data_IF_064389390752
#
_entry.id   IF_064389390752
#
_cell.length_a   1.000
_cell.length_b   1.000
_cell.length_c   1.000
_cell.angle_alpha   90.00
_cell.angle_beta   90.00
_cell.angle_gamma   90.00
#
_symmetry.space_group_name_H-M   'P 1'
#
loop_
_entity.id
_entity.type
_entity.pdbx_description
1 polymer ?
#
# COMPACT_ATOMS: atom_id res chain seq x y z
N UNK A 1 -25.69 16.61 19.43
CA UNK A 1 -24.96 15.84 19.88
C UNK A 1 -25.03 14.32 20.60
N UNK A 2 -26.36 14.32 21.21
CA UNK A 2 -26.48 12.69 21.67
C UNK A 2 -27.23 12.02 20.14
N UNK A 3 -27.19 12.27 19.11
CA UNK A 3 -27.83 11.29 18.32
C UNK A 3 -26.50 10.71 17.50
N UNK A 4 -25.04 11.40 17.35
CA UNK A 4 -23.91 11.11 16.81
C UNK A 4 -23.06 10.16 17.32
N UNK A 5 -23.30 10.31 18.41
CA UNK A 5 -23.03 8.61 19.57
C UNK A 5 -23.72 7.71 19.14
N UNK A 6 -25.23 7.66 19.37
CA UNK A 6 -25.79 6.65 18.84
C UNK A 6 -25.28 6.14 17.59
N UNK A 7 -25.38 6.80 16.52
CA UNK A 7 -25.02 6.25 15.41
C UNK A 7 -23.51 5.49 15.29
N UNK A 8 -22.51 6.29 16.13
CA UNK A 8 -20.97 5.63 15.71
C UNK A 8 -20.74 4.50 16.64
N UNK A 9 -21.83 4.04 17.56
CA UNK A 9 -22.01 2.97 18.71
C UNK A 9 -22.34 1.84 17.84
N UNK A 10 -23.86 2.41 17.02
CA UNK A 10 -24.09 1.25 16.40
C UNK A 10 -23.97 0.77 14.92
N UNK A 11 -22.95 1.76 14.79
CA UNK A 11 -21.84 1.03 13.02
C UNK A 11 -20.55 0.48 13.65
N UNK A 12 -20.27 0.66 15.06
CA UNK A 12 -19.09 0.11 15.59
C UNK A 12 -19.19 -1.58 15.73
N UNK A 13 -20.48 -1.47 16.43
CA UNK A 13 -20.99 -2.86 16.86
C UNK A 13 -21.58 -3.82 15.62
N UNK A 14 -22.53 -2.57 14.49
CA UNK A 14 -22.56 -3.94 13.34
C UNK A 14 -20.93 -4.15 12.87
N UNK A 15 -20.31 -3.26 12.72
CA UNK A 15 -18.72 -3.45 11.92
C UNK A 15 -18.31 -4.78 12.76
N UNK A 16 -18.02 -5.03 14.06
CA UNK A 16 -17.74 -6.08 15.27
C UNK A 16 -18.61 -7.48 14.86
N UNK A 17 -19.81 -7.06 14.44
CA UNK A 17 -20.81 -8.00 13.95
C UNK A 17 -20.58 -8.54 12.52
N UNK A 18 -20.18 -7.93 11.60
CA UNK A 18 -19.20 -8.00 10.17
C UNK A 18 -18.21 -9.03 10.32
N UNK A 19 -17.43 -8.54 11.21
CA UNK A 19 -15.82 -9.00 11.75
C UNK A 19 -15.38 -10.25 12.19
N UNK A 20 -17.01 -10.60 13.38
CA UNK A 20 -16.98 -12.16 13.89
C UNK A 20 -17.63 -13.37 13.45
N UNK A 21 -18.64 -12.72 12.47
CA UNK A 21 -18.93 -13.58 11.73
C UNK A 21 -18.28 -14.18 10.62
N UNK A 22 -16.64 -13.25 10.31
CA UNK A 22 -15.99 -13.63 9.27
C UNK A 22 -14.76 -14.54 10.00
N UNK A 23 -14.63 -13.89 11.73
CA UNK A 23 -13.81 -14.86 11.92
C UNK A 23 -13.95 -16.25 12.84
N UNK A 24 -15.19 -16.66 12.70
CA UNK A 24 -15.50 -17.99 13.29
C UNK A 24 -15.31 -18.45 14.65
N UNK A 25 -16.12 -18.42 15.69
CA UNK A 25 -16.23 -18.92 16.94
C UNK A 25 -14.78 -20.11 16.66
N UNK A 26 -13.83 -19.51 17.40
CA UNK A 26 -12.65 -20.58 18.36
C UNK A 26 -11.71 -19.98 19.11
N UNK A 27 -11.81 -20.31 20.35
CA UNK A 27 -11.37 -20.20 21.10
C UNK A 27 -9.40 -19.97 21.07
N UNK A 28 -8.78 -19.22 20.31
CA UNK A 28 -7.56 -19.25 19.79
C UNK A 28 -7.21 -17.63 20.15
N UNK A 29 -6.50 -17.31 21.08
CA UNK A 29 -6.10 -15.84 22.00
C UNK A 29 -4.83 -15.42 21.13
N UNK A 30 -5.44 -14.71 19.23
CA UNK A 30 -4.57 -13.96 19.18
C UNK A 30 -6.20 -12.89 18.83
N UNK A 31 -5.97 -11.81 20.16
CA UNK A 31 -6.75 -10.73 20.15
C UNK A 31 -5.60 -9.55 19.18
N UNK A 32 -6.36 -9.97 18.04
CA UNK A 32 -5.70 -9.13 16.57
C UNK A 32 -6.94 -8.31 16.58
N UNK A 33 -7.36 -7.35 17.19
CA UNK A 33 -8.08 -5.92 16.82
C UNK A 33 -6.84 -5.52 15.76
N UNK A 34 -6.51 -6.17 14.62
CA UNK A 34 -5.86 -5.68 13.95
C UNK A 34 -6.02 -4.30 13.73
N UNK A 35 -5.27 -3.27 14.33
CA UNK A 35 -5.13 -1.93 14.33
C UNK A 35 -4.99 -1.60 13.11
N UNK A 36 -5.42 -0.88 12.08
CA UNK A 36 -4.55 -0.44 10.74
C UNK A 36 -3.40 0.78 10.63
N UNK A 37 -2.48 0.21 10.01
CA UNK A 37 -1.52 1.54 10.33
C UNK A 37 -2.06 2.90 9.74
N UNK A 38 -2.79 3.32 9.32
CA UNK A 38 -3.54 4.47 9.81
C UNK A 38 -3.90 4.64 10.78
N UNK A 39 -4.47 4.16 11.80
CA UNK A 39 -4.68 4.30 12.59
C UNK A 39 -3.70 4.49 14.17
N UNK A 40 -2.62 3.30 13.65
CA UNK A 40 -1.34 3.23 14.61
C UNK A 40 -0.41 4.97 14.05
N UNK A 41 -0.78 5.51 12.71
CA UNK A 41 0.04 6.60 12.48
C UNK A 41 -1.19 7.90 13.00
N UNK A 42 -2.46 7.75 12.73
CA UNK A 42 -3.26 9.18 13.49
C UNK A 42 -3.30 8.77 15.10
N UNK A 43 -2.38 7.68 15.71
CA UNK A 43 -2.88 7.81 17.48
C UNK A 43 -1.49 8.04 17.79
N UNK A 44 -0.03 8.13 17.13
CA UNK A 44 1.46 8.46 17.37
C UNK A 44 0.78 10.27 16.54
N UNK A 45 0.55 10.53 15.64
CA UNK A 45 1.09 11.56 14.89
C UNK A 45 -0.23 12.97 15.96
N UNK A 46 -0.31 12.10 17.16
CA UNK A 46 -1.47 13.67 18.09
C UNK A 46 -2.52 14.21 17.19
N UNK A 47 -2.15 14.16 15.72
CA UNK A 47 -3.43 14.67 15.01
C UNK A 47 -4.88 14.43 15.76
N UNK A 48 -5.49 15.84 15.59
CA UNK A 48 -7.14 15.76 16.48
C UNK A 48 -6.92 15.76 18.04
N UNK A 49 -7.40 14.55 18.05
CA UNK A 49 -7.58 14.14 20.01
C UNK A 49 -6.14 13.77 20.36
N UNK A 50 -5.45 14.28 21.37
CA UNK A 50 -4.97 13.20 22.25
C UNK A 50 -5.23 12.60 22.74
N UNK A 51 -4.50 10.86 22.89
CA UNK A 51 -5.05 10.13 23.28
C UNK A 51 -3.83 9.83 24.61
N UNK A 52 -4.24 9.17 25.86
CA UNK A 52 -3.77 8.86 26.82
C UNK A 52 -2.17 8.41 26.69
N UNK A 53 -0.87 8.65 27.19
CA UNK A 53 0.41 8.53 26.86
C UNK A 53 0.57 7.26 27.13
N UNK A 54 -0.06 6.59 28.09
CA UNK A 54 -0.17 4.88 27.79
C UNK A 54 -0.58 4.22 26.97
N UNK A 55 -1.43 4.74 26.07
CA UNK A 55 -1.94 4.01 25.27
C UNK A 55 -1.05 3.97 24.16
N UNK A 56 -0.37 5.03 23.86
CA UNK A 56 0.13 5.57 23.08
C UNK A 56 1.75 4.37 23.18
N UNK A 57 2.43 4.20 24.22
CA UNK A 57 3.36 3.60 24.78
C UNK A 57 2.84 1.97 24.38
N UNK A 58 2.04 1.37 24.89
CA UNK A 58 1.26 0.25 24.52
C UNK A 58 1.17 -0.22 23.36
N UNK A 59 0.34 0.93 22.16
CA UNK A 59 0.42 0.53 20.45
C UNK A 59 1.74 0.30 19.74
N UNK A 60 2.60 1.22 20.38
CA UNK A 60 4.20 1.33 20.11
C UNK A 60 4.97 0.04 20.30
N UNK A 61 4.79 -0.45 21.41
CA UNK A 61 5.58 -1.88 21.86
C UNK A 61 4.77 -2.76 21.22
N UNK A 62 3.14 -2.86 21.34
CA UNK A 62 2.62 -4.07 20.34
C UNK A 62 3.22 -4.24 18.61
N UNK A 63 3.11 -2.67 18.50
CA UNK A 63 3.70 -2.79 16.63
C UNK A 63 5.34 -2.88 16.82
N UNK A 64 6.01 -2.89 17.15
CA UNK A 64 7.53 -2.60 17.16
C UNK A 64 8.14 -3.31 16.33
N UNK A 65 7.63 -4.85 16.25
CA UNK A 65 8.58 -5.43 14.89
C UNK A 65 7.87 -5.04 13.45
N UNK A 66 6.76 -4.88 13.34
CA UNK A 66 6.13 -4.44 12.24
C UNK A 66 6.39 -2.62 12.04
N UNK A 67 6.40 -2.01 13.23
CA UNK A 67 7.43 -0.70 12.79
C UNK A 67 9.06 -0.63 12.23
N UNK A 68 9.74 -1.93 12.72
CA UNK A 68 11.23 -1.86 12.59
C UNK A 68 11.46 -2.70 11.18
N UNK A 69 10.36 -3.33 11.02
CA UNK A 69 10.19 -4.48 9.70
C UNK A 69 9.86 -3.32 8.25
N UNK A 70 9.02 -2.39 9.07
CA UNK A 70 8.38 -1.82 7.72
C UNK A 70 7.86 -2.26 6.71
N UNK A 71 8.38 -2.20 5.78
CA UNK A 71 7.53 -2.94 4.33
C UNK A 71 8.20 -4.73 4.35
N UNK A 72 9.18 -4.73 4.90
CA UNK A 72 9.82 -5.97 4.92
C UNK A 72 9.07 -7.34 5.80
N UNK A 73 7.59 -6.62 6.44
CA UNK A 73 6.94 -7.12 7.49
C UNK A 73 5.83 -8.37 6.18
N UNK A 74 5.68 -6.97 5.34
CA UNK A 74 4.92 -8.05 4.14
C UNK A 74 6.12 -8.75 3.41
N UNK A 75 5.42 -10.34 3.21
CA UNK A 75 6.19 -11.58 2.75
C UNK A 75 5.44 -11.40 1.26
N UNK A 76 6.16 -12.31 0.86
CA UNK A 76 5.91 -13.10 -0.77
C UNK A 76 5.16 -14.31 -0.49
N UNK A 77 4.06 -15.03 -1.19
CA UNK A 77 3.64 -16.37 -0.67
C UNK A 77 4.67 -17.51 -0.79
N UNK A 78 4.73 -17.84 0.39
CA UNK A 78 5.45 -19.20 0.97
C UNK A 78 4.82 -20.81 1.34
N UNK A 79 3.46 -20.35 1.26
CA UNK A 79 2.85 -21.87 1.76
C UNK A 79 1.89 -22.01 0.02
N UNK A 80 1.78 -23.74 0.28
CA UNK A 80 0.73 -23.89 -0.92
C UNK A 80 -0.38 -23.27 -0.80
N UNK A 81 -1.25 -22.48 -1.64
CA UNK A 81 -2.34 -22.03 -2.08
C UNK A 81 -3.33 -22.65 -1.20
N UNK A 82 -4.24 -22.11 -0.64
CA UNK A 82 -5.26 -22.11 0.18
C UNK A 82 -5.13 -23.46 1.62
N UNK A 83 -3.93 -23.51 2.17
CA UNK A 83 -3.37 -24.15 3.40
C UNK A 83 -3.77 -23.20 4.33
N UNK A 84 -3.47 -22.19 4.27
CA UNK A 84 -4.08 -21.29 5.56
C UNK A 84 -5.36 -21.32 6.00
N UNK A 85 -6.45 -20.89 4.30
CA UNK A 85 -7.57 -20.90 4.39
C UNK A 85 -8.59 -21.70 4.81
N UNK A 86 -7.67 -23.31 4.45
CA UNK A 86 -8.70 -24.29 4.98
C UNK A 86 -9.21 -24.24 6.19
N UNK A 87 -8.18 -23.76 7.36
CA UNK A 87 -8.49 -23.57 8.59
C UNK A 87 -9.42 -22.76 9.16
N UNK A 88 -9.76 -21.62 8.03
CA UNK A 88 -11.07 -20.61 8.46
C UNK A 88 -12.19 -21.07 7.72
N UNK A 89 -13.30 -20.48 9.10
CA UNK A 89 -14.34 -20.76 8.81
C UNK A 89 -15.05 -19.56 7.56
N UNK A 90 -14.45 -20.08 6.28
CA UNK A 90 -14.82 -19.18 5.22
C UNK A 90 -15.73 -19.74 4.14
N UNK A 91 -16.61 -18.43 3.70
CA UNK A 91 -17.51 -19.11 2.52
C UNK A 91 -16.65 -19.55 1.28
N UNK A 92 -17.09 -20.55 -0.06
CA UNK A 92 -16.17 -20.61 -1.04
C UNK A 92 -15.47 -19.11 -1.91
N UNK A 93 -16.51 -18.71 -1.79
CA UNK A 93 -16.39 -17.40 -2.64
C UNK A 93 -15.67 -16.79 -1.78
N UNK A 94 -15.66 -16.39 -0.30
CA UNK A 94 -14.45 -15.74 0.05
C UNK A 94 -13.44 -16.13 0.33
N UNK A 95 -12.71 -17.57 0.07
CA UNK A 95 -11.50 -18.73 0.34
C UNK A 95 -10.90 -17.94 -1.14
N UNK A 96 -11.96 -18.06 -2.34
CA UNK A 96 -11.41 -17.94 -3.97
C UNK A 96 -10.99 -16.42 -4.09
N UNK A 97 -12.04 -15.40 -3.53
CA UNK A 97 -11.29 -14.17 -3.26
C UNK A 97 -10.24 -13.72 -2.32
N UNK A 98 -10.15 -14.20 -1.49
CA UNK A 98 -8.50 -14.43 -0.85
C UNK A 98 -7.27 -15.03 -1.54
N UNK A 99 -7.55 -15.69 -2.08
CA UNK A 99 -7.00 -16.68 -3.21
C UNK A 99 -5.96 -15.57 -4.29
N UNK A 100 -7.20 -15.93 -5.26
CA UNK A 100 -6.72 -14.22 -6.44
C UNK A 100 -6.34 -12.80 -5.73
N UNK A 101 -6.50 -12.45 -4.18
CA UNK A 101 -6.05 -11.29 -3.77
C UNK A 101 -4.42 -11.44 -3.48
N UNK A 102 -4.07 -12.87 -2.61
CA UNK A 102 -3.03 -13.30 -2.81
C UNK A 102 -1.77 -13.12 -4.23
N UNK A 103 -2.69 -13.64 -4.53
CA UNK A 103 -1.55 -13.45 -6.06
C UNK A 103 -1.51 -12.49 -6.69
N UNK A 104 -2.75 -11.37 -7.16
CA UNK A 104 -3.02 -10.28 -7.34
C UNK A 104 -2.22 -9.24 -6.68
N UNK A 105 -1.78 -9.49 -5.35
CA UNK A 105 -1.12 -8.39 -4.34
C UNK A 105 1.00 -9.24 -3.98
N UNK A 106 0.81 -9.94 -5.00
CA UNK A 106 1.89 -11.04 -4.60
C UNK A 106 2.37 -10.76 -3.16
N UNK A 107 1.54 -11.17 -1.98
CA UNK A 107 1.35 -11.31 -0.68
C UNK A 107 1.23 -12.56 -0.20
N UNK A 108 1.71 -12.92 0.76
CA UNK A 108 1.68 -14.29 1.80
C UNK A 108 -0.16 -14.13 2.14
N UNK A 109 -0.36 -15.99 2.02
CA UNK A 109 -1.86 -15.46 2.25
C UNK A 109 -2.40 -15.40 3.56
N UNK A 110 -1.80 -15.69 4.49
CA UNK A 110 -2.30 -14.97 5.79
C UNK A 110 -2.52 -13.80 5.70
N UNK A 111 -1.77 -12.78 5.22
CA UNK A 111 -1.23 -11.87 5.38
C UNK A 111 -2.44 -10.88 4.49
N UNK A 112 -2.82 -11.77 3.20
CA UNK A 112 -3.76 -11.37 2.37
C UNK A 112 -5.17 -11.49 2.73
N UNK A 113 -5.66 -12.29 3.85
CA UNK A 113 -6.59 -12.59 4.87
C UNK A 113 -6.65 -11.15 5.55
N UNK A 114 -5.40 -10.97 6.11
CA UNK A 114 -5.56 -9.92 6.88
C UNK A 114 -5.64 -8.72 6.81
N UNK A 115 -5.34 -8.08 5.80
CA UNK A 115 -4.93 -7.17 4.49
C UNK A 115 -7.24 -6.95 4.33
N UNK A 116 -7.76 -8.16 3.50
CA UNK A 116 -8.93 -8.32 3.21
C UNK A 116 -10.13 -7.50 4.70
N UNK A 117 -9.68 -8.44 5.62
CA UNK A 117 -10.45 -8.30 6.88
C UNK A 117 -10.43 -7.13 7.39
N UNK A 118 -9.38 -5.79 7.26
CA UNK A 118 -8.63 -4.79 7.45
C UNK A 118 -9.71 -3.79 6.91
N UNK A 119 -9.58 -4.28 5.28
CA UNK A 119 -10.71 -3.32 4.47
C UNK A 119 -11.87 -3.56 4.76
N UNK A 120 -12.20 -4.56 5.04
CA UNK A 120 -13.89 -4.52 5.62
C UNK A 120 -14.16 -4.45 6.87
N UNK A 121 -13.21 -3.60 7.51
CA UNK A 121 -13.40 -3.57 9.02
C UNK A 121 -13.71 -1.72 9.08
N UNK A 122 -12.67 -1.60 7.96
CA UNK A 122 -12.16 0.02 7.93
C UNK A 122 -12.74 0.58 6.96
N UNK A 123 -12.56 0.01 5.57
CA UNK A 123 -12.61 1.42 4.33
C UNK A 123 -14.41 0.84 3.61
N UNK A 124 -14.44 -0.57 4.26
CA UNK A 124 -16.04 -1.09 3.50
C UNK A 124 -16.80 -0.32 4.02
N UNK A 125 -17.86 0.26 3.08
CA UNK A 125 -19.08 1.31 3.42
C UNK A 125 -20.30 0.35 3.12
N UNK A 126 -20.28 -1.24 3.03
CA UNK A 126 -21.21 -1.50 2.33
C UNK A 126 -21.55 -2.96 3.45
N UNK A 127 -22.94 -3.50 3.31
CA UNK A 127 -24.07 -4.32 3.99
C UNK A 127 -23.24 -5.69 3.62
N UNK A 128 -23.18 -6.50 4.47
CA UNK A 128 -23.03 -8.34 4.36
C UNK A 128 -23.39 -8.81 2.88
N UNK A 129 -25.02 -8.28 2.50
CA UNK A 129 -25.63 -8.53 1.08
C UNK A 129 -24.28 -7.57 0.01
N UNK A 130 -24.05 -6.24 0.45
CA UNK A 130 -23.13 -5.73 -0.67
C UNK A 130 -21.94 -6.46 -0.74
N UNK A 131 -21.69 -6.91 0.54
CA UNK A 131 -20.10 -8.01 0.47
C UNK A 131 -20.37 -9.50 -0.86
N UNK A 132 -21.47 -9.97 -0.33
CA UNK A 132 -21.64 -11.23 -0.96
C UNK A 132 -21.60 -10.84 -2.72
N UNK A 133 -22.77 -9.74 -3.07
CA UNK A 133 -23.09 -9.45 -4.18
C UNK A 133 -21.39 -9.02 -4.85
N UNK A 134 -20.39 -8.07 -4.15
CA UNK A 134 -19.04 -7.95 -4.67
C UNK A 134 -17.96 -9.36 -5.59
N UNK A 135 -18.43 -10.35 -3.95
CA UNK A 135 -17.76 -11.76 -4.11
C UNK A 135 -18.85 -12.69 -5.13
N UNK A 136 -19.70 -12.31 -5.87
CA UNK A 136 -20.70 -13.29 -6.23
C UNK A 136 -19.92 -13.30 -8.22
N UNK A 137 -19.74 -12.45 -8.57
CA UNK A 137 -19.21 -12.06 -9.82
C UNK A 137 -18.12 -11.71 -10.13
N UNK A 138 -17.27 -12.16 -11.02
CA UNK A 138 -15.51 -12.20 -11.47
C UNK A 138 -15.56 -10.64 -11.57
N UNK A 139 -16.28 -9.83 -12.47
CA UNK A 139 -16.22 -8.64 -12.42
C UNK A 139 -16.42 -7.65 -11.19
N UNK A 140 -17.10 -7.66 -10.31
CA UNK A 140 -17.22 -7.33 -8.84
C UNK A 140 -15.96 -7.65 -8.29
N UNK A 141 -15.74 -8.96 -8.07
CA UNK A 141 -14.52 -9.72 -7.14
C UNK A 141 -13.24 -8.50 -7.69
N UNK A 142 -12.66 -8.90 -9.15
CA UNK A 142 -11.38 -7.41 -9.57
C UNK A 142 -11.67 -6.18 -8.91
N UNK A 143 -13.07 -5.52 -8.99
CA UNK A 143 -13.79 -4.14 -8.88
C UNK A 143 -13.36 -3.82 -7.33
N UNK A 144 -13.28 -5.33 -6.29
CA UNK A 144 -13.11 -4.89 -5.05
C UNK A 144 -11.96 -4.95 -4.65
N UNK A 145 -11.08 -5.94 -5.47
CA UNK A 145 -9.31 -6.19 -5.47
C UNK A 145 -8.53 -5.20 -5.65
N UNK A 146 -9.12 -4.47 -6.94
CA UNK A 146 -8.09 -2.73 -6.65
C UNK A 146 -8.68 -2.32 -5.83
N UNK A 147 -9.94 -1.88 -5.20
CA UNK A 147 -10.07 -1.39 -3.52
C UNK A 147 -9.09 -1.54 -2.59
N UNK A 148 -9.03 -3.00 -3.03
CA UNK A 148 -7.82 -3.49 -1.23
C UNK A 148 -6.50 -3.24 -1.67
N UNK A 149 -6.57 -3.29 -3.05
CA UNK A 149 -5.04 -3.45 -3.49
C UNK A 149 -4.70 -1.40 -3.07
N UNK A 150 -5.31 -0.94 -3.43
CA UNK A 150 -5.43 0.60 -3.43
C UNK A 150 -5.36 1.42 -1.32
N UNK A 151 -5.94 0.31 -0.34
CA UNK A 151 -6.14 0.18 0.91
C UNK A 151 -4.59 -0.23 1.47
N UNK A 152 -4.06 -1.48 0.86
CA UNK A 152 -2.84 -1.77 0.57
C UNK A 152 -1.40 -1.08 0.98
N UNK A 153 -1.33 -0.66 -0.22
CA UNK A 153 -0.46 0.43 -0.57
C UNK A 153 -0.51 1.62 0.61
N UNK A 154 -1.43 1.91 1.12
CA UNK A 154 -1.97 3.30 1.58
C UNK A 154 -1.92 2.48 2.48
N UNK A 155 -2.07 1.62 3.54
CA UNK A 155 -1.27 1.18 5.39
C UNK A 155 0.53 1.05 4.99
N UNK A 156 0.80 0.53 3.90
CA UNK A 156 2.32 0.78 4.26
C UNK A 156 2.92 1.58 3.81
N UNK A 157 2.36 3.01 3.30
CA UNK A 157 3.08 4.51 3.69
C UNK A 157 2.47 4.95 4.70
N UNK A 158 1.42 4.44 5.49
CA UNK A 158 1.42 4.95 7.02
C UNK A 158 1.98 4.32 8.11
N UNK A 159 2.43 3.12 8.07
CA UNK A 159 3.76 2.39 8.34
C UNK A 159 5.58 3.28 8.41
N UNK A 160 5.43 3.65 7.30
CA UNK A 160 6.64 4.63 7.04
C UNK A 160 6.75 5.56 7.66
N UNK A 161 5.28 6.37 7.21
CA UNK A 161 5.29 8.09 8.17
C UNK A 161 5.21 7.69 9.13
N UNK A 162 4.91 6.53 10.39
CA UNK A 162 4.86 5.96 11.98
C UNK A 162 6.58 6.27 12.12
N UNK A 163 7.30 5.80 11.67
CA UNK A 163 8.63 5.84 11.48
C UNK A 163 9.50 7.22 11.39
N UNK A 164 8.93 7.76 10.24
CA UNK A 164 9.58 9.41 9.81
C UNK A 164 8.85 10.23 11.14
N UNK A 165 7.48 10.45 11.25
CA UNK A 165 7.44 11.00 12.28
C UNK A 165 7.66 10.78 13.52
N UNK A 166 7.85 9.38 14.26
CA UNK A 166 8.91 8.86 15.68
C UNK A 166 9.94 9.62 15.31
N UNK A 167 10.96 9.42 14.26
CA UNK A 167 12.43 10.25 14.35
C UNK A 167 12.42 11.86 14.28
N UNK A 168 11.10 12.41 13.78
CA UNK A 168 11.21 13.77 13.68
C UNK A 168 11.37 14.29 15.06
N UNK A 169 10.46 14.07 15.84
CA UNK A 169 10.08 14.64 17.16
C UNK A 169 10.67 13.81 18.21
N UNK A 170 11.30 13.41 18.21
CA UNK A 170 11.72 12.26 19.19
C UNK A 170 13.01 13.53 20.26
N UNK A 171 13.41 14.11 19.50
CA UNK A 171 14.37 15.44 20.21
C UNK A 171 13.82 16.41 20.76
N UNK A 172 12.87 16.66 19.64
CA UNK A 172 12.20 18.44 19.50
C UNK A 172 12.23 18.94 20.83
N UNK A 173 12.83 20.53 21.19
CA UNK A 173 12.96 20.82 22.43
C UNK A 173 11.69 21.19 22.81
N UNK A 174 10.67 21.96 21.85
CA UNK A 174 9.39 22.40 22.32
C UNK A 174 8.56 21.61 22.23
N UNK A 175 8.66 19.86 22.51
CA UNK A 175 8.14 18.85 22.33
C UNK A 175 7.12 18.70 22.28
N UNK A 176 6.69 17.69 21.16
CA UNK A 176 5.73 16.90 20.68
C UNK A 176 4.99 16.08 22.11
N UNK A 177 3.62 16.34 22.17
CA UNK A 177 2.56 15.38 23.42
C UNK A 177 3.65 14.19 23.96
N UNK A 178 4.21 13.40 22.91
CA UNK A 178 4.26 11.77 22.96
C UNK A 178 6.03 11.67 23.03
N UNK A 179 6.65 12.74 23.40
CA UNK A 179 8.11 12.74 23.27
C UNK A 179 9.06 11.34 23.82
N UNK A 180 8.38 11.48 25.23
CA UNK A 180 9.16 10.55 26.07
C UNK A 180 8.78 9.55 25.73
N UNK A 181 7.77 8.78 25.25
CA UNK A 181 7.47 7.37 24.95
C UNK A 181 8.09 7.33 23.17
N UNK A 182 8.09 8.36 22.47
CA UNK A 182 9.25 7.70 21.45
C UNK A 182 10.42 7.49 21.71
N UNK A 183 11.14 8.51 22.65
CA UNK A 183 12.74 8.68 23.45
C UNK A 183 12.62 7.06 23.69
N UNK A 184 11.94 6.27 24.02
CA UNK A 184 11.71 5.46 25.12
C UNK A 184 11.52 4.53 24.13
N UNK A 185 10.82 4.47 23.14
CA UNK A 185 10.17 3.59 21.77
C UNK A 185 12.13 2.99 20.82
N UNK A 186 12.51 4.75 20.85
CA UNK A 186 13.89 4.58 20.02
C UNK A 186 14.85 4.22 20.44
N UNK A 187 15.08 4.32 21.81
CA UNK A 187 16.40 3.70 22.26
C UNK A 187 16.60 2.26 22.36
N UNK A 188 15.35 1.60 22.11
CA UNK A 188 15.80 -0.36 22.05
C UNK A 188 16.30 -0.13 19.90
N UNK A 189 15.71 0.46 19.61
CA UNK A 189 15.55 0.69 18.01
C UNK A 189 16.95 0.76 17.28
N UNK A 190 17.57 1.80 17.73
CA UNK A 190 18.50 2.87 17.71
C UNK A 190 19.88 2.04 17.86
N UNK A 191 19.82 1.17 18.96
CA UNK A 191 20.92 -0.11 19.51
C UNK A 191 21.40 -0.64 18.53
N UNK A 192 22.54 -1.01 18.52
CA UNK A 192 23.42 -1.60 17.36
C UNK A 192 23.13 -0.74 15.46
N UNK A 193 22.27 0.15 15.51
CA UNK A 193 22.27 0.63 14.30
C UNK A 193 20.79 -0.71 13.20
N UNK A 194 20.02 -0.92 14.62
CA UNK A 194 19.22 -1.81 13.84
C UNK A 194 18.15 -1.16 12.63
N UNK A 195 17.53 -0.24 13.41
CA UNK A 195 16.71 1.08 12.67
C UNK A 195 17.23 1.00 11.24
N UNK A 196 18.10 2.03 10.88
CA UNK A 196 19.14 2.47 9.80
C UNK A 196 19.12 1.03 9.21
N UNK A 197 19.56 -0.19 9.49
CA UNK A 197 19.59 -1.10 8.68
C UNK A 197 18.81 -1.63 7.99
N UNK A 198 17.48 -1.60 8.69
CA UNK A 198 16.18 -2.27 8.06
C UNK A 198 15.86 -1.13 7.07
N UNK A 199 15.97 0.22 7.57
CA UNK A 199 15.61 1.03 5.94
C UNK A 199 16.47 1.14 4.79
N UNK A 200 17.72 0.92 5.33
CA UNK A 200 18.14 0.41 3.76
C UNK A 200 17.93 -0.84 3.23
N UNK A 201 17.81 -1.87 4.19
CA UNK A 201 17.20 -3.19 3.51
C UNK A 201 15.91 -2.75 2.62
N UNK A 202 14.33 -2.43 3.24
CA UNK A 202 13.40 -2.20 2.52
C UNK A 202 13.57 -1.04 1.37
N UNK A 203 14.85 -0.27 1.41
CA UNK A 203 15.17 0.52 0.43
C UNK A 203 15.86 -0.20 -0.86
N UNK A 204 16.52 -1.18 -0.61
CA UNK A 204 17.14 -2.14 -1.48
C UNK A 204 15.96 -3.52 -1.95
N UNK A 205 15.42 -3.54 -1.28
CA UNK A 205 13.98 -4.29 -1.78
C UNK A 205 13.34 -3.23 -2.39
N UNK A 206 12.69 -2.49 -2.38
CA UNK A 206 11.85 -1.69 -3.49
C UNK A 206 12.39 -1.12 -4.64
N UNK A 207 13.91 -1.05 -4.61
CA UNK A 207 14.48 -0.26 -5.68
C UNK A 207 15.10 -1.59 -6.43
N UNK A 208 15.09 -2.57 -6.21
CA UNK A 208 15.43 -4.16 -7.09
C UNK A 208 14.02 -4.67 -7.35
N UNK A 209 12.66 -4.37 -6.93
CA UNK A 209 11.53 -5.08 -7.39
C UNK A 209 10.85 -4.51 -8.79
N UNK A 210 10.87 -5.92 -9.38
CA UNK A 210 10.30 -5.85 -10.84
C UNK A 210 8.68 -5.32 -11.22
N UNK A 211 8.56 -4.76 -12.22
CA UNK A 211 7.33 -4.13 -12.66
C UNK A 211 6.61 -5.48 -12.48
N UNK A 212 5.14 -5.50 -11.75
CA UNK A 212 4.33 -6.64 -12.32
C UNK A 212 3.35 -6.89 -13.15
N UNK A 213 3.47 -8.28 -13.48
CA UNK A 213 2.84 -8.55 -15.12
C UNK A 213 1.33 -9.31 -14.54
N UNK A 214 0.91 -9.74 -15.81
CA UNK A 214 -0.13 -10.36 -15.57
C UNK A 214 -0.08 -11.95 -15.28
N UNK A 215 1.60 -12.01 -15.39
CA UNK A 215 2.08 -13.29 -15.46
C UNK A 215 2.10 -13.79 -13.92
N UNK A 216 2.78 -12.80 -13.42
CA UNK A 216 3.10 -12.72 -11.93
C UNK A 216 1.97 -12.64 -10.91
N UNK A 217 1.20 -11.47 -11.24
CA UNK A 217 0.06 -10.56 -10.62
C UNK A 217 -1.55 -11.41 -11.25
N UNK A 218 -1.50 -11.87 -12.53
CA UNK A 218 -2.60 -12.40 -12.61
C UNK A 218 -3.18 -11.05 -13.89
N UNK A 219 -4.43 -12.15 -14.43
CA UNK A 219 -4.51 -10.88 -15.57
C UNK A 219 -5.01 -9.84 -15.49
N UNK A 220 -5.74 -9.37 -14.36
CA UNK A 220 -6.13 -8.38 -13.83
C UNK A 220 -4.75 -7.21 -13.95
N UNK A 221 -3.83 -7.70 -13.50
CA UNK A 221 -2.43 -6.89 -14.04
C UNK A 221 -2.24 -6.36 -15.41
N UNK A 222 -2.97 -5.41 -15.57
CA UNK A 222 -2.84 -4.76 -17.10
C UNK A 222 -1.73 -3.37 -17.24
N UNK A 223 -1.35 -3.18 -17.84
CA UNK A 223 -0.29 -2.04 -17.94
C UNK A 223 -0.95 -0.87 -17.35
N UNK A 224 -2.03 -0.20 -16.70
CA UNK A 224 -2.65 0.75 -16.17
C UNK A 224 -2.44 0.15 -14.56
N UNK A 225 -2.35 -1.12 -14.09
CA UNK A 225 -2.27 -1.71 -12.98
C UNK A 225 -0.94 -1.43 -12.45
N UNK A 226 0.21 -1.78 -12.94
CA UNK A 226 1.20 -1.98 -13.07
C UNK A 226 2.16 -0.71 -13.01
N UNK A 227 1.05 0.38 -13.60
CA UNK A 227 1.74 1.73 -13.57
C UNK A 227 1.05 2.22 -12.28
N UNK A 228 0.22 2.27 -11.63
CA UNK A 228 -0.29 2.23 -10.21
C UNK A 228 0.47 1.72 -9.39
N UNK A 229 1.35 0.81 -9.39
CA UNK A 229 1.94 -0.08 -9.02
C UNK A 229 3.18 1.05 -8.63
N UNK A 230 4.14 0.89 -9.99
CA UNK A 230 4.99 1.22 -10.15
C UNK A 230 4.83 2.72 -9.51
N UNK A 231 4.06 3.46 -9.45
CA UNK A 231 4.21 5.25 -8.78
C UNK A 231 3.91 4.77 -7.29
N UNK A 232 3.27 4.04 -7.29
CA UNK A 232 3.50 3.70 -5.23
C UNK A 232 4.64 3.10 -4.90
N UNK A 233 5.16 2.26 -5.58
CA UNK A 233 6.75 1.49 -5.37
C UNK A 233 7.89 2.91 -5.39
N UNK A 234 7.42 4.08 -5.93
CA UNK A 234 8.36 5.62 -5.74
C UNK A 234 7.93 5.95 -4.51
N UNK A 235 6.62 5.88 -4.40
CA UNK A 235 6.44 7.08 -3.13
C UNK A 235 6.89 6.17 -2.04
N UNK A 236 6.90 5.09 -2.07
CA UNK A 236 7.91 4.04 -0.75
C UNK A 236 8.80 4.20 -1.13
N UNK A 237 9.66 4.73 -2.00
CA UNK A 237 11.09 4.91 -2.17
C UNK A 237 11.26 6.53 -1.59
N UNK A 238 11.06 7.14 -1.65
CA UNK A 238 10.58 8.94 -2.01
C UNK A 238 10.29 8.83 -0.42
N UNK A 239 9.47 8.19 0.34
CA UNK A 239 9.29 8.23 1.71
C UNK A 239 10.24 7.44 2.89
N UNK A 240 10.87 6.52 2.25
CA UNK A 240 12.27 5.76 2.91
C UNK A 240 13.64 6.50 3.02
N UNK A 241 13.77 7.23 1.72
CA UNK A 241 15.07 8.24 1.31
C UNK A 241 14.69 9.63 2.48
N UNK A 242 13.24 10.21 2.61
CA UNK A 242 13.32 10.94 4.19
C UNK A 242 13.37 10.47 5.23
N UNK A 243 12.82 9.21 5.46
CA UNK A 243 12.97 8.77 6.82
C UNK A 243 15.01 8.37 6.99
N UNK A 244 15.80 8.22 5.95
CA UNK A 244 16.72 8.26 5.82
C UNK A 244 17.29 9.75 5.92
N UNK A 245 17.05 10.97 5.79
CA UNK A 245 17.43 12.15 5.28
C UNK A 245 17.25 12.89 7.22
N UNK A 246 15.84 12.43 7.71
CA UNK A 246 15.81 13.00 8.72
C UNK A 246 16.82 11.53 9.94
N UNK A 247 16.77 10.73 9.66
CA UNK A 247 17.98 10.12 10.74
C UNK A 247 19.67 10.22 10.45
N UNK A 248 19.71 10.81 9.45
CA UNK A 248 21.28 11.36 9.32
C UNK A 248 21.35 12.87 10.05
N UNK A 249 20.08 13.46 9.97
CA UNK A 249 20.72 14.48 10.69
C UNK A 249 20.82 14.92 12.15
N UNK A 250 20.67 13.67 12.35
CA UNK A 250 20.86 13.76 13.48
C UNK A 250 22.38 12.46 14.46
N UNK A 251 22.42 11.60 13.12
CA UNK A 251 23.35 10.61 13.91
C UNK A 251 24.28 10.37 12.44
N UNK A 252 25.56 10.44 12.40
CA UNK A 252 26.74 10.30 11.29
C UNK A 252 26.40 9.04 10.85
N UNK A 253 26.34 9.28 9.27
CA UNK A 253 26.25 8.37 8.14
C UNK A 253 27.74 7.25 8.43
N UNK A 254 27.77 6.12 7.80
CA UNK A 254 28.63 4.91 8.05
C UNK A 254 29.16 5.42 6.38
N UNK A 255 30.52 6.16 6.07
CA UNK A 255 30.67 6.43 4.55
C UNK A 255 30.26 5.10 3.82
N UNK A 256 30.31 3.84 4.17
CA UNK A 256 30.03 2.31 3.22
C UNK A 256 28.40 2.38 3.05
N UNK A 257 27.89 3.23 3.84
CA UNK A 257 26.40 2.96 3.83
C UNK A 257 25.79 4.20 2.72
N UNK A 258 26.51 5.36 2.99
CA UNK A 258 26.52 6.13 2.17
C UNK A 258 26.68 6.12 0.50
N UNK A 259 28.09 5.50 0.76
CA UNK A 259 28.27 5.12 -0.90
C UNK A 259 27.28 4.00 -1.70
N UNK A 260 26.96 3.38 -0.61
CA UNK A 260 25.72 2.61 -1.22
C UNK A 260 24.75 2.95 -2.09
N UNK A 261 24.07 3.96 -0.91
CA UNK A 261 23.38 4.23 -1.45
C UNK A 261 23.49 5.67 -2.53
N UNK A 262 24.48 5.86 -2.87
CA UNK A 262 24.69 7.06 -3.72
C UNK A 262 25.11 6.25 -5.47
N UNK A 263 25.84 4.57 -4.88
CA UNK A 263 25.56 4.04 -6.01
C UNK A 263 24.56 3.19 -6.91
N UNK A 264 22.76 3.66 -5.99
CA UNK A 264 21.79 3.22 -6.16
C UNK A 264 21.24 4.46 -7.31
N UNK A 265 21.50 5.78 -6.59
CA UNK A 265 21.44 6.99 -7.49
C UNK A 265 22.06 7.36 -8.81
N UNK A 266 23.55 6.60 -9.03
CA UNK A 266 23.85 6.38 -10.61
C UNK A 266 22.84 5.28 -11.56
N UNK A 267 22.41 4.38 -10.69
CA UNK A 267 21.34 3.91 -11.55
C UNK A 267 20.26 4.36 -11.92
N UNK A 268 19.55 4.84 -10.68
CA UNK A 268 18.13 5.09 -11.41
C UNK A 268 18.51 6.71 -12.08
N UNK A 269 19.22 7.67 -11.97
CA UNK A 269 19.04 8.43 -13.45
C UNK A 269 19.19 7.70 -14.55
N UNK A 270 19.59 6.18 -14.53
CA UNK A 270 20.01 5.79 -15.84
C UNK A 270 18.88 5.06 -16.29
N UNK A 271 18.01 4.97 -15.04
CA UNK A 271 16.41 4.02 -15.15
C UNK A 271 15.61 5.12 -15.75
N UNK A 272 15.67 6.30 -15.04
CA UNK A 272 14.59 7.42 -15.03
C UNK A 272 15.02 8.26 -16.52
N UNK A 273 16.04 7.92 -17.23
CA UNK A 273 16.37 8.26 -18.59
C UNK A 273 15.51 7.47 -19.55
N UNK A 274 15.79 6.23 -19.20
CA UNK A 274 15.22 4.97 -19.94
C UNK A 274 13.72 4.89 -19.65
N UNK A 275 13.13 5.11 -18.93
CA UNK A 275 11.55 5.32 -18.33
C UNK A 275 10.91 6.52 -18.98
N UNK A 276 11.69 7.60 -18.95
CA UNK A 276 11.71 9.10 -19.68
C UNK A 276 11.65 9.14 -21.05
N UNK A 277 12.64 7.84 -22.06
CA UNK A 277 12.28 8.00 -23.30
C UNK A 277 11.31 6.79 -23.63
N UNK A 278 11.05 5.44 -22.54
CA UNK A 278 10.14 5.01 -22.77
C UNK A 278 8.38 5.31 -22.76
N UNK A 279 8.51 6.28 -21.68
CA UNK A 279 7.47 7.11 -21.61
C UNK A 279 6.83 8.46 -22.87
N UNK A 280 7.94 8.74 -23.53
CA UNK A 280 8.21 9.46 -24.63
C UNK A 280 8.00 8.84 -26.00
N UNK A 281 8.72 7.42 -25.64
CA UNK A 281 8.12 6.81 -27.23
C UNK A 281 6.49 6.43 -27.25
N UNK A 282 5.86 6.05 -26.12
CA UNK A 282 4.62 5.64 -26.09
C UNK A 282 3.89 6.77 -26.40
N UNK A 283 3.93 8.11 -26.17
CA UNK A 283 3.54 8.88 -26.57
C UNK A 283 3.54 9.40 -27.58
N UNK A 284 4.94 9.51 -28.33
CA UNK A 284 5.10 9.51 -30.08
C UNK A 284 4.53 8.38 -30.63
N UNK A 285 4.21 7.70 -30.31
CA UNK A 285 3.64 6.41 -30.85
C UNK A 285 2.20 6.66 -30.96
N UNK A 286 1.37 6.95 -29.71
CA UNK A 286 0.16 7.62 -29.84
C UNK A 286 -0.11 9.23 -30.60
N UNK A 287 0.83 9.80 -30.54
CA UNK A 287 0.77 11.05 -31.39
C UNK A 287 1.16 10.23 -32.93
N UNK A 288 2.03 9.16 -33.61
CA UNK A 288 2.10 8.55 -34.28
C UNK A 288 0.97 8.06 -35.27
N UNK A 289 -0.01 7.34 -34.17
CA UNK A 289 -1.27 6.77 -34.64
C UNK A 289 -2.50 7.98 -34.76
N UNK A 290 -2.11 9.12 -34.34
CA UNK A 290 -3.51 9.62 -33.57
C UNK A 290 -2.98 10.78 -35.46
N UNK A 291 -1.86 10.97 -35.79
CA UNK A 291 -1.43 11.62 -37.33
C UNK A 291 -2.23 10.85 -38.42
N UNK A 292 -1.64 9.06 -37.73
CA UNK A 292 -2.16 8.70 -39.27
C UNK A 292 -3.96 8.86 -39.54
N UNK A 293 -4.97 8.89 -38.70
CA UNK A 293 -6.02 9.00 -38.89
C UNK A 293 -6.68 10.86 -39.60
N UNK A 294 -5.36 11.14 -39.27
CA UNK A 294 -5.92 12.73 -39.79
C UNK A 294 -5.44 12.95 -41.73
N UNK A 295 -4.75 12.27 -42.13
CA UNK A 295 -4.13 12.02 -43.12
C UNK A 295 -4.99 11.46 -43.61
N UNK A 296 -6.34 10.77 -44.05
CA UNK A 296 -6.92 10.12 -45.19
C UNK A 296 -8.57 11.08 -45.64
N UNK A 297 -8.32 11.98 -45.12
CA UNK A 297 -9.28 13.53 -45.45
C UNK A 297 -9.06 14.36 -46.33
N UNK A 298 -9.40 13.75 -47.43
CA UNK A 298 -9.51 14.76 -48.95
C UNK A 298 -8.81 15.94 -49.26
N UNK A 299 -8.24 15.81 -50.50
CA UNK A 299 -8.32 16.87 -51.26
C UNK A 299 -9.33 17.46 -52.21
N UNK A 300 -10.11 18.26 -52.76
CA UNK A 300 -11.00 18.40 -53.20
C UNK A 300 -9.98 19.38 -54.44
N UNK A 301 -10.04 18.60 -55.62
CA UNK A 301 -10.59 19.80 -56.91
C UNK A 301 -9.68 18.99 -58.07
N UNK A 302 -10.81 18.78 -58.88
CA UNK A 302 -10.63 19.30 -60.43
C UNK A 302 -12.01 18.98 -61.02
N UNK A 303 -12.01 20.27 -61.99
CA UNK A 303 -13.45 21.23 -62.33
C UNK A 303 -13.76 20.41 -64.04
N UNK A 304 -15.03 20.43 -63.90
CA UNK A 304 -16.49 20.00 -65.42
C UNK A 304 -15.62 19.67 -66.70
N UNK A 305 -16.71 18.32 -66.73
CA UNK A 305 -16.61 18.24 -68.07
C UNK A 305 -18.44 17.52 -68.41
N UNK A 306 -18.90 18.43 -69.33
CA UNK A 306 -19.91 18.45 -70.07
C UNK A 306 -20.72 17.13 -70.31
N UNK A 307 -21.96 16.38 -70.24
CA UNK A 307 -22.31 15.91 -71.30
C UNK A 307 -24.34 15.71 -71.11
N UNK A 308 -24.71 16.83 -71.95
CA UNK A 308 -25.41 15.71 -73.14
C UNK A 308 -26.52 14.85 -73.11
N UNK A 309 -27.60 14.84 -72.94
CA UNK A 309 -28.58 14.25 -73.78
C UNK A 309 -28.59 13.16 -73.74
N UNK A 310 -30.27 12.55 -73.14
CA UNK A 310 -30.44 11.38 -73.46
C UNK A 310 -31.91 10.81 -72.83
#
# INVERSE_FOLDING_TARGET
EVKEWKFGRSFRIRKKRLFENMAGSAGESRKTETFGNRNLWQYVSGTGILRPRELIKRELARNKEKILKGLLFYKAPNAPEGSFLKAKKLSSQQQEFVQKLTFFLALDESQSYDVFCSYISQDFRGSQKNLQLALSTERHMQGLMVKIRDFYHCERLYLLQTVKHILTFWQEAEGHPYREEYTEFLNELLLNNELIKKVLEQLHHVTEAQLPTWETHGKLMDSRHALVWAHQNLKEQVELLEILLVYWKDFEASPGDFIKLLDKFKFVKSALAILLQALDLETVERLASSKRLVTESEPWNQPQKQCKGG
#
